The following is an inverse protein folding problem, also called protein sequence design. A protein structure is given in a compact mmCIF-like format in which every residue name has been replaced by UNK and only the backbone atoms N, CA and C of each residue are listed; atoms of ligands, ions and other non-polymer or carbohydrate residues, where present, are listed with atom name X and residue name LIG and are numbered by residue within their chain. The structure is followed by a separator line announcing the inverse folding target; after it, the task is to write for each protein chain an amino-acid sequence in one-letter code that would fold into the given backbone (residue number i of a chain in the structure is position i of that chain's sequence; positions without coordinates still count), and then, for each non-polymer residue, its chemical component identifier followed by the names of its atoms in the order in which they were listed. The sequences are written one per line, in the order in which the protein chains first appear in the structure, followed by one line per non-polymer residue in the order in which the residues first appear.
data_IF_786203749671
#
_entry.id   IF_786203749671
#
_cell.length_a   1.000
_cell.length_b   1.000
_cell.length_c   1.000
_cell.angle_alpha   90.00
_cell.angle_beta   90.00
_cell.angle_gamma   90.00
#
_symmetry.space_group_name_H-M   'P 1'
#
loop_
_entity.id
_entity.type
_entity.pdbx_description
1 polymer ?
#
# COMPACT_ATOMS: atom_id res chain seq x y z
N UNK A 1 7.26 3.39 -10.15
CA UNK A 1 7.04 2.16 -11.11
C UNK A 1 5.50 2.35 -11.92
N UNK A 2 5.55 1.79 -12.98
CA UNK A 2 4.06 1.46 -13.36
C UNK A 2 3.07 1.14 -12.56
N UNK A 3 1.97 1.68 -12.67
CA UNK A 3 0.67 1.39 -11.30
C UNK A 3 -0.02 0.23 -12.30
N UNK A 4 -1.10 -0.77 -11.64
CA UNK A 4 -2.10 -1.24 -12.50
C UNK A 4 -2.70 -0.92 -13.70
N UNK A 5 -3.31 0.68 -13.68
CA UNK A 5 -3.66 1.28 -15.11
C UNK A 5 -2.79 1.17 -16.10
N UNK A 6 -1.83 1.89 -15.81
CA UNK A 6 -0.34 1.90 -16.47
C UNK A 6 -0.17 0.38 -17.69
N UNK A 7 -0.58 -0.50 -16.85
CA UNK A 7 0.12 -2.56 -16.92
C UNK A 7 -1.37 -2.84 -17.82
N UNK A 8 -2.25 -2.69 -17.09
CA UNK A 8 -3.16 -3.51 -17.32
C UNK A 8 -4.90 -2.53 -18.06
N UNK A 9 -4.66 -1.35 -18.08
CA UNK A 9 -5.74 -0.42 -18.59
C UNK A 9 -7.34 -0.77 -17.37
N UNK A 10 -7.03 -1.00 -16.11
CA UNK A 10 -8.13 -0.83 -15.46
C UNK A 10 -6.85 -0.50 -13.28
N UNK A 11 -7.98 -0.44 -12.53
CA UNK A 11 -7.63 0.15 -11.57
C UNK A 11 -7.27 -1.13 -10.50
N UNK A 12 -6.48 -0.50 -9.04
CA UNK A 12 -6.00 -2.24 -8.93
C UNK A 12 -6.98 -2.58 -8.08
N UNK A 13 -8.13 -1.94 -7.34
CA UNK A 13 -9.63 -2.24 -6.99
C UNK A 13 -10.48 -3.19 -8.46
N UNK A 14 -10.34 -2.65 -8.92
CA UNK A 14 -10.81 -3.30 -10.13
C UNK A 14 -10.53 -4.71 -10.67
N UNK A 15 -9.24 -4.89 -10.80
CA UNK A 15 -8.25 -6.12 -10.90
C UNK A 15 -8.79 -6.99 -9.46
N UNK A 16 -8.75 -6.58 -8.22
CA UNK A 16 -9.08 -7.45 -7.08
C UNK A 16 -10.97 -7.73 -7.20
N UNK A 17 -11.45 -7.20 -7.38
CA UNK A 17 -12.94 -7.41 -7.72
C UNK A 17 -13.17 -8.12 -8.83
N UNK A 18 -12.46 -8.24 -9.87
CA UNK A 18 -12.69 -9.52 -10.97
C UNK A 18 -12.22 -10.61 -10.47
N UNK A 19 -11.13 -10.59 -10.25
CA UNK A 19 -9.96 -11.75 -9.39
C UNK A 19 -10.66 -12.39 -8.41
N UNK A 20 -11.56 -11.95 -7.52
CA UNK A 20 -12.38 -12.37 -5.99
C UNK A 20 -13.67 -12.94 -6.53
N UNK A 21 -14.23 -12.25 -7.64
CA UNK A 21 -15.53 -12.83 -8.34
C UNK A 21 -14.76 -14.15 -8.96
N UNK A 22 -13.96 -14.51 -9.22
CA UNK A 22 -13.68 -16.14 -10.31
C UNK A 22 -13.80 -17.05 -9.01
N UNK A 23 -13.68 -16.84 -7.66
CA UNK A 23 -13.91 -17.52 -6.75
C UNK A 23 -15.10 -17.12 -5.57
N UNK A 24 -15.68 -16.69 -6.56
CA UNK A 24 -17.45 -16.64 -5.58
C UNK A 24 -17.67 -15.58 -4.64
N UNK A 25 -16.57 -14.89 -4.64
CA UNK A 25 -16.37 -13.54 -3.74
C UNK A 25 -16.86 -12.47 -4.08
N UNK A 26 -18.07 -11.57 -3.80
CA UNK A 26 -18.25 -10.15 -4.22
C UNK A 26 -17.99 -9.60 -3.38
N UNK A 27 -16.89 -8.67 -3.86
CA UNK A 27 -16.15 -7.34 -2.87
C UNK A 27 -16.93 -6.03 -3.20
N UNK A 28 -17.61 -5.42 -1.75
CA UNK A 28 -18.88 -4.22 -2.27
C UNK A 28 -17.85 -3.26 -2.76
N UNK A 29 -18.66 -2.31 -3.01
CA UNK A 29 -18.17 -0.75 -3.41
C UNK A 29 -17.85 -0.19 -2.40
N UNK A 30 -19.15 0.13 -1.27
CA UNK A 30 -19.20 0.70 -0.37
C UNK A 30 -17.35 1.45 0.38
N UNK A 31 -17.19 1.89 0.86
CA UNK A 31 -16.12 2.70 1.37
C UNK A 31 -16.53 3.20 2.89
N UNK A 32 -16.07 2.45 3.67
CA UNK A 32 -16.53 3.14 5.23
C UNK A 32 -15.49 2.43 6.29
N UNK A 33 -15.80 2.76 7.35
CA UNK A 33 -14.64 2.71 8.59
C UNK A 33 -13.43 3.76 8.80
N UNK A 34 -13.07 3.30 9.65
CA UNK A 34 -11.41 4.39 10.10
C UNK A 34 -10.61 4.39 9.26
N UNK A 35 -10.02 5.45 8.52
CA UNK A 35 -8.73 5.18 7.63
C UNK A 35 -7.71 4.33 8.18
N UNK A 36 -6.77 3.83 7.21
CA UNK A 36 -5.78 2.47 7.97
C UNK A 36 -4.70 3.13 7.23
N UNK A 37 -3.52 3.41 7.61
CA UNK A 37 -2.52 4.24 7.29
C UNK A 37 -1.99 3.21 6.36
N UNK A 38 -0.98 3.61 5.20
CA UNK A 38 -0.43 2.65 4.17
C UNK A 38 1.52 3.05 4.87
N UNK A 39 2.24 1.85 4.02
CA UNK A 39 3.33 1.62 4.99
C UNK A 39 4.23 1.14 3.61
N UNK A 40 5.63 1.82 3.65
CA UNK A 40 6.49 1.38 2.25
C UNK A 40 7.28 0.06 2.97
N UNK A 41 6.90 -1.36 2.53
CA UNK A 41 7.48 -2.59 2.41
C UNK A 41 8.28 -3.39 1.57
N UNK A 42 9.64 -3.15 1.49
CA UNK A 42 10.30 -3.53 0.53
C UNK A 42 10.07 -3.04 -1.19
N UNK A 43 9.87 -1.70 -1.27
CA UNK A 43 9.63 -0.57 -2.15
C UNK A 43 8.45 -0.47 -3.11
N UNK A 44 7.24 -1.74 -1.99
CA UNK A 44 5.86 -1.63 -2.18
C UNK A 44 5.08 -0.87 -1.16
N UNK A 45 3.66 0.15 -1.50
CA UNK A 45 3.19 0.56 -0.65
C UNK A 45 1.88 -0.86 -0.16
N UNK A 46 1.43 -1.07 0.96
CA UNK A 46 1.35 -1.82 1.15
C UNK A 46 0.15 -1.46 2.73
N UNK A 47 -0.57 -2.01 2.90
CA UNK A 47 -1.46 -2.38 4.42
C UNK A 47 -1.68 -2.89 5.20
N UNK A 48 -1.62 -2.86 6.08
CA UNK A 48 -1.82 -3.86 7.54
C UNK A 48 -3.05 -3.87 7.68
N UNK A 49 -3.81 -5.05 7.92
CA UNK A 49 -5.39 -5.28 7.98
C UNK A 49 -5.25 -4.87 9.72
N UNK A 50 -6.29 -4.22 10.05
CA UNK A 50 -6.28 -3.84 11.61
C UNK A 50 -7.37 -4.93 12.42
N UNK A 51 -7.31 -5.95 11.42
CA UNK A 51 -8.27 -7.08 11.70
C UNK A 51 -7.62 -8.45 11.76
N UNK A 52 -7.06 -8.49 11.41
CA UNK A 52 -6.35 -9.88 11.35
C UNK A 52 -4.88 -9.59 11.15
N UNK A 53 -3.92 -10.44 10.40
CA UNK A 53 -2.33 -10.53 10.55
C UNK A 53 -1.97 -10.39 8.70
N UNK A 54 -3.07 -9.92 7.82
CA UNK A 54 -2.81 -10.15 6.97
C UNK A 54 -2.58 -8.79 6.39
N UNK A 55 -1.65 -8.26 4.68
CA UNK A 55 -1.38 -7.68 4.69
C UNK A 55 -1.67 -7.59 2.96
N UNK A 56 -1.66 -6.29 2.32
CA UNK A 56 -1.89 -6.30 0.76
C UNK A 56 -1.28 -5.42 0.26
N UNK A 57 -0.89 -4.97 -1.10
CA UNK A 57 -0.41 -4.47 -1.79
C UNK A 57 -1.23 -3.04 -2.14
N UNK A 58 -1.19 -1.83 -1.99
CA UNK A 58 -2.59 -0.80 -2.04
C UNK A 58 -2.15 -0.04 -3.82
N UNK A 59 -2.37 0.50 -3.99
CA UNK A 59 -2.50 1.58 -5.07
C UNK A 59 -2.31 2.79 -4.90
N UNK A 60 -1.41 3.65 -4.66
CA UNK A 60 -1.37 5.49 -4.62
C UNK A 60 -2.43 6.11 -5.22
N UNK A 61 -3.00 5.49 -6.46
CA UNK A 61 -3.80 6.38 -6.97
C UNK A 61 -5.52 5.80 -6.94
N UNK A 62 -5.40 4.93 -6.38
CA UNK A 62 -7.00 4.09 -5.87
C UNK A 62 -6.64 3.64 -4.68
N UNK A 63 -6.97 4.85 -3.29
CA UNK A 63 -6.39 4.70 -2.09
C UNK A 63 -7.31 3.80 -1.22
N UNK A 64 -7.39 2.72 -1.23
CA UNK A 64 -8.65 2.15 -0.80
C UNK A 64 -7.94 0.53 -0.35
N UNK A 65 -8.67 -0.06 0.49
CA UNK A 65 -8.12 -1.27 1.27
C UNK A 65 -9.23 -2.56 1.52
N UNK A 66 -8.70 -3.85 0.80
CA UNK A 66 -9.57 -5.02 1.09
C UNK A 66 -8.74 -6.08 1.53
N UNK A 67 -8.61 -6.36 2.40
CA UNK A 67 -7.64 -7.76 2.81
C UNK A 67 -8.57 -8.94 2.69
N UNK A 68 -7.78 -10.08 1.97
CA UNK A 68 -7.99 -11.21 0.50
C UNK A 68 -7.66 -12.57 2.32
N UNK A 69 -7.68 -12.00 3.31
CA UNK A 69 -7.42 -13.38 4.16
C UNK A 69 -9.07 -13.15 5.21
N UNK A 70 -9.03 -11.89 5.51
CA UNK A 70 -10.66 -11.99 6.54
C UNK A 70 -11.80 -11.50 5.74
N UNK A 71 -11.18 -10.98 4.36
CA UNK A 71 -12.35 -10.43 3.61
C UNK A 71 -13.01 -8.74 4.42
N UNK A 72 -12.27 -8.36 4.72
CA UNK A 72 -13.01 -6.96 6.45
C UNK A 72 -14.06 -7.35 6.55
N UNK A 73 -14.92 -8.44 7.21
CA UNK A 73 -15.96 -9.27 8.06
C UNK A 73 -15.89 -8.23 9.05
N UNK A 74 -14.91 -7.52 9.63
CA UNK A 74 -15.13 -6.81 10.99
C UNK A 74 -15.50 -5.60 10.95
N UNK A 75 -15.51 -4.72 9.19
CA UNK A 75 -15.83 -3.91 8.78
C UNK A 75 -17.03 -4.15 7.39
N UNK A 76 -17.93 -5.35 8.23
CA UNK A 76 -19.02 -5.67 6.90
C UNK A 76 -19.17 -5.91 5.59
N UNK A 77 -17.64 -6.16 5.34
CA UNK A 77 -17.00 -6.77 4.21
C UNK A 77 -16.52 -5.57 3.08
N UNK A 78 -16.71 -4.06 3.85
CA UNK A 78 -16.86 -2.67 3.30
C UNK A 78 -15.33 -2.49 2.93
N UNK A 79 -14.93 -2.23 1.95
CA UNK A 79 -13.27 -1.20 1.53
C UNK A 79 -13.49 -0.31 2.88
N UNK A 80 -12.16 -0.55 2.96
CA UNK A 80 -11.67 0.70 3.96
C UNK A 80 -10.85 2.03 3.18
N UNK A 81 -11.04 3.18 3.75
CA UNK A 81 -9.59 4.00 2.90
C UNK A 81 -8.77 4.01 3.66
N UNK A 82 -7.57 4.57 2.65
CA UNK A 82 -6.22 4.23 2.92
C UNK A 82 -5.40 5.68 2.82
N UNK A 83 -5.02 5.80 4.41
CA UNK A 83 -3.96 6.90 4.17
C UNK A 83 -2.42 6.85 3.32
N UNK A 84 -2.66 7.99 2.79
CA UNK A 84 -1.37 8.32 2.14
C UNK A 84 -0.82 9.51 2.49
N UNK A 85 1.14 9.60 2.77
CA UNK A 85 1.17 10.95 2.94
C UNK A 85 0.98 11.41 1.47
N UNK A 86 0.59 12.71 1.92
CA UNK A 86 1.14 13.94 0.55
C UNK A 86 2.04 13.61 -0.22
N UNK A 87 3.20 13.49 0.32
CA UNK A 87 4.78 13.35 0.20
C UNK A 87 5.24 11.86 -0.20
N UNK A 88 4.02 11.23 -0.85
CA UNK A 88 4.58 10.01 -0.73
C UNK A 88 5.43 9.86 -2.28
N UNK A 89 5.57 10.42 -3.40
CA UNK A 89 6.45 10.96 -4.22
C UNK A 89 7.65 10.96 -4.06
N UNK A 90 8.09 11.82 -3.00
CA UNK A 90 9.41 12.27 -2.72
C UNK A 90 9.53 10.77 -1.96
N UNK A 91 9.23 10.01 -0.75
CA UNK A 91 8.89 8.63 -0.47
C UNK A 91 9.71 8.01 -0.96
N UNK A 92 8.77 7.88 -2.39
CA UNK A 92 9.46 6.76 -2.92
C UNK A 92 10.78 6.77 -3.65
N UNK A 93 10.95 8.08 -4.12
CA UNK A 93 11.87 8.62 -4.73
C UNK A 93 13.70 8.79 -3.66
N UNK A 94 13.06 8.63 -2.56
CA UNK A 94 14.46 8.64 -1.75
C UNK A 94 14.70 7.15 -0.94
N UNK A 95 13.41 6.22 -1.21
CA UNK A 95 13.76 4.86 -0.99
C UNK A 95 14.40 3.74 -2.33
N UNK A 96 14.00 4.37 -3.47
CA UNK A 96 14.35 4.01 -4.81
C UNK A 96 15.75 4.09 -4.77
N UNK A 97 16.58 4.59 -4.21
CA UNK A 97 17.85 4.93 -4.79
C UNK A 97 18.30 3.96 -3.28
N UNK A 98 18.20 3.04 -2.72
CA UNK A 98 18.43 2.40 -1.71
C UNK A 98 19.14 0.88 -2.78
N UNK A 99 20.22 0.69 -2.94
CA UNK A 99 20.52 -0.34 -3.26
C UNK A 99 19.79 -2.19 -2.72
N UNK A 100 19.79 -1.98 -1.71
CA UNK A 100 19.15 -3.55 -1.45
C UNK A 100 17.43 -3.10 -0.63
N UNK A 101 16.95 -3.44 -1.58
CA UNK A 101 15.12 -3.74 -1.56
C UNK A 101 14.97 -4.17 -0.20
N UNK A 102 15.61 -4.80 0.50
CA UNK A 102 15.63 -5.35 2.43
C UNK A 102 15.24 -3.88 2.55
N UNK A 103 16.12 -2.73 2.35
CA UNK A 103 15.79 -1.49 2.89
C UNK A 103 15.16 -0.38 2.59
N UNK A 104 14.12 -0.94 1.30
CA UNK A 104 13.17 -0.27 1.34
C UNK A 104 12.00 0.14 2.03
N UNK A 105 12.25 0.42 3.30
CA UNK A 105 11.12 0.66 3.74
C UNK A 105 10.96 2.30 4.18
N UNK A 106 9.50 2.47 4.59
CA UNK A 106 9.16 4.02 5.64
C UNK A 106 7.87 3.33 6.17
N UNK A 107 8.25 3.75 7.57
CA UNK A 107 6.80 3.59 7.88
C UNK A 107 5.75 4.44 8.70
N UNK A 108 4.60 4.72 9.15
CA UNK A 108 3.87 5.85 9.18
C UNK A 108 4.07 6.45 9.72
N UNK A 109 4.05 7.82 9.94
CA UNK A 109 5.34 8.77 10.90
C UNK A 109 6.49 9.30 11.12
N UNK A 110 6.90 8.59 9.90
CA UNK A 110 8.25 8.59 9.52
C UNK A 110 8.73 10.17 8.85
N UNK A 111 9.38 10.59 8.94
CA UNK A 111 9.44 12.18 8.16
C UNK A 111 10.81 11.71 6.78
N UNK A 112 10.38 12.53 5.73
CA UNK A 112 11.14 12.79 5.07
C UNK A 112 12.04 12.94 4.72
N UNK A 113 12.60 14.16 5.89
CA UNK A 113 13.98 14.95 6.04
C UNK A 113 14.89 13.61 6.83
N UNK A 114 14.08 12.81 7.78
CA UNK A 114 14.75 11.81 8.47
C UNK A 114 15.19 10.68 7.27
N UNK A 115 14.56 10.53 6.34
CA UNK A 115 14.36 9.56 5.47
C UNK A 115 15.56 9.68 4.61
N UNK A 116 15.96 10.89 4.46
CA UNK A 116 16.59 11.96 3.16
C UNK A 116 18.36 11.52 4.53
N UNK A 117 18.57 12.01 5.33
CA UNK A 117 19.33 11.71 6.51
C UNK A 117 19.74 10.75 6.35
N UNK A 118 19.21 9.51 7.06
CA UNK A 118 19.49 7.72 6.94
C UNK A 118 19.99 7.53 5.72
N UNK A 119 19.89 8.01 4.83
CA UNK A 119 20.26 7.51 3.57
C UNK A 119 21.76 8.17 3.12
N UNK A 120 21.82 9.06 3.64
CA UNK A 120 23.14 10.11 3.50
C UNK A 120 23.87 9.19 4.37
N UNK A 121 23.48 8.79 5.96
CA UNK A 121 24.43 8.24 6.43
C UNK A 121 24.62 7.26 5.62
N UNK A 122 24.13 6.35 5.63
CA UNK A 122 24.55 4.82 4.84
C UNK A 122 25.09 5.13 3.23
N UNK A 123 25.43 6.44 3.35
CA UNK A 123 26.15 6.21 1.40
C UNK A 123 27.26 5.40 1.78
N UNK A 124 27.56 4.24 0.59
CA UNK A 124 28.64 3.70 0.54
C UNK A 124 28.68 2.38 1.65
N UNK A 125 27.44 2.16 1.97
CA UNK A 125 27.50 1.02 2.62
C UNK A 125 26.64 -0.06 1.85
N UNK A 126 27.42 -1.12 1.58
CA UNK A 126 27.54 -2.07 0.61
C UNK A 126 26.39 -3.02 0.67
#
# INVERSE_FOLDING_TARGET
MKNAEDVMGMSHLTFVRNFMKRYGVYVKRRISGTPVPAEVNHGRWIVKCPFCAGAEVISTHDPVFYCLSCLNIKNDGDLLPVLIPDNYREIEAELRDRKNEANQNWAPGERLDQLIKENEERKGEI
#
